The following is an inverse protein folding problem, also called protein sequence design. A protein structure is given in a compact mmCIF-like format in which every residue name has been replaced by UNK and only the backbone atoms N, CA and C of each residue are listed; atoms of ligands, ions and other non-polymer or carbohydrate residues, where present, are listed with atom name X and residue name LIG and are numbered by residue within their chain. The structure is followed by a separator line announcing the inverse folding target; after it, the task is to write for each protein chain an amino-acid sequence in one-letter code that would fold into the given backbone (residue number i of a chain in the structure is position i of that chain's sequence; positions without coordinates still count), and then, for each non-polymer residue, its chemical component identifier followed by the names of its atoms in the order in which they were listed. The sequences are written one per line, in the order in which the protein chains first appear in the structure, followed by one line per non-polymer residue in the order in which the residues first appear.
data_IF_196054282477
#
_entry.id   IF_196054282477
#
_cell.length_a   1.000
_cell.length_b   1.000
_cell.length_c   1.000
_cell.angle_alpha   90.00
_cell.angle_beta   90.00
_cell.angle_gamma   90.00
#
_symmetry.space_group_name_H-M   'P 1'
#
loop_
_entity.id
_entity.type
_entity.pdbx_description
1 polymer ?
#
# COMPACT_ATOMS: atom_id res chain seq x y z
N UNK A 1 12.62 28.00 -13.98
CA UNK A 1 11.24 27.96 -13.59
C UNK A 1 10.20 26.82 -13.72
N UNK A 2 9.67 26.38 -12.43
CA UNK A 2 9.18 24.88 -12.57
C UNK A 2 7.65 25.15 -13.13
N UNK A 3 7.67 24.06 -14.06
CA UNK A 3 6.33 24.00 -15.26
C UNK A 3 5.08 23.53 -13.83
N UNK A 4 4.15 24.34 -13.64
CA UNK A 4 3.03 24.01 -12.64
C UNK A 4 2.28 22.94 -13.48
N UNK A 5 2.28 22.04 -13.57
CA UNK A 5 1.46 20.83 -14.58
C UNK A 5 0.17 21.10 -13.94
N UNK A 6 -0.87 21.18 -15.00
CA UNK A 6 -2.10 21.55 -14.46
C UNK A 6 -2.97 20.33 -14.27
N UNK A 7 -2.62 19.30 -14.15
CA UNK A 7 -3.39 17.96 -13.67
C UNK A 7 -3.06 18.14 -12.05
N UNK A 8 -2.53 18.78 -11.51
CA UNK A 8 -2.12 18.93 -9.75
C UNK A 8 -2.68 19.59 -9.87
N UNK A 9 -4.07 19.17 -8.53
CA UNK A 9 -5.29 19.38 -7.55
C UNK A 9 -4.30 19.93 -6.25
N UNK A 10 -3.40 20.53 -6.09
CA UNK A 10 -2.49 20.60 -4.60
C UNK A 10 -3.98 20.72 -3.73
N UNK A 11 -3.73 19.18 -2.58
CA UNK A 11 -4.61 19.53 -1.63
C UNK A 11 -4.15 20.34 -1.01
N UNK A 12 -4.78 21.33 -0.87
CA UNK A 12 -4.88 22.92 0.56
C UNK A 12 -4.12 22.36 2.00
N UNK A 13 -3.30 22.39 2.24
CA UNK A 13 -2.21 22.35 3.53
C UNK A 13 -3.57 22.86 4.50
N UNK A 14 -3.75 21.69 5.54
CA UNK A 14 -4.47 21.74 6.56
C UNK A 14 -4.04 22.28 7.34
N UNK A 15 -3.89 23.29 8.31
CA UNK A 15 -3.54 24.03 9.44
C UNK A 15 -3.72 22.44 10.88
N UNK A 16 -2.44 22.27 11.55
CA UNK A 16 -2.71 20.73 12.14
C UNK A 16 -3.47 21.28 13.81
N UNK A 17 -2.88 22.28 14.08
CA UNK A 17 -3.73 22.77 14.73
C UNK A 17 -5.42 23.18 14.90
N UNK A 18 -6.29 22.82 13.83
CA UNK A 18 -7.20 23.08 13.52
C UNK A 18 -7.94 21.64 13.28
N UNK A 19 -7.02 20.66 12.99
CA UNK A 19 -7.91 19.47 12.95
C UNK A 19 -8.33 18.38 13.95
N UNK A 20 -9.54 18.00 13.75
CA UNK A 20 -10.00 16.95 14.53
C UNK A 20 -9.36 16.23 15.64
N UNK A 21 -10.05 15.42 16.72
CA UNK A 21 -8.76 14.57 17.05
C UNK A 21 -9.35 13.29 16.38
N UNK A 22 -8.44 12.36 15.84
CA UNK A 22 -8.23 11.06 15.27
C UNK A 22 -8.44 10.06 16.58
N UNK A 23 -10.03 9.16 16.20
CA UNK A 23 -10.11 8.66 16.69
C UNK A 23 -10.16 6.64 16.28
N UNK A 24 -9.25 7.01 15.19
CA UNK A 24 -9.16 5.64 14.50
C UNK A 24 -7.84 4.54 14.23
N UNK A 25 -8.10 3.39 14.13
CA UNK A 25 -6.85 2.73 14.12
C UNK A 25 -5.35 3.31 13.97
N UNK A 26 -4.32 3.00 15.03
CA UNK A 26 -3.09 2.31 14.71
C UNK A 26 -2.81 2.95 13.17
N UNK A 27 -1.87 3.85 12.43
CA UNK A 27 -1.08 4.19 11.45
C UNK A 27 0.21 4.00 11.78
N UNK A 28 0.76 3.23 10.13
CA UNK A 28 2.22 3.10 10.12
C UNK A 28 2.56 3.72 8.79
N UNK A 29 3.81 3.71 8.78
CA UNK A 29 4.60 5.05 7.81
C UNK A 29 5.49 4.59 7.20
N UNK A 30 6.36 4.62 6.27
CA UNK A 30 7.47 4.46 5.75
C UNK A 30 7.71 4.79 4.33
N UNK A 31 8.95 4.91 3.85
CA UNK A 31 9.73 5.05 2.57
C UNK A 31 9.31 4.15 2.21
N UNK A 32 8.43 4.39 0.65
CA UNK A 32 8.56 3.00 -0.37
C UNK A 32 9.45 3.52 -1.39
N UNK A 33 10.79 2.50 -1.64
CA UNK A 33 11.40 3.01 -2.55
C UNK A 33 11.13 2.77 -4.49
N UNK A 34 10.25 2.11 -4.31
CA UNK A 34 9.31 1.97 -5.68
C UNK A 34 8.72 2.93 -6.27
N UNK A 35 8.03 3.59 -5.08
CA UNK A 35 7.29 4.77 -5.68
C UNK A 35 7.94 5.92 -5.52
N UNK A 36 9.15 5.64 -4.65
CA UNK A 36 9.45 7.05 -3.59
C UNK A 36 8.99 8.07 -2.98
N UNK A 37 8.03 7.94 -2.60
CA UNK A 37 6.87 8.04 -1.21
C UNK A 37 6.70 7.41 -0.27
N UNK A 38 6.33 8.56 0.80
CA UNK A 38 6.17 8.22 1.99
C UNK A 38 4.35 7.08 1.96
N UNK A 39 4.69 6.33 2.33
CA UNK A 39 3.50 5.50 2.40
C UNK A 39 2.37 5.11 3.46
N UNK A 40 1.20 5.86 3.47
CA UNK A 40 0.85 5.96 5.40
C UNK A 40 -0.40 4.83 5.71
N UNK A 41 -0.07 3.70 5.91
CA UNK A 41 -1.19 2.93 6.35
C UNK A 41 -1.93 2.51 8.09
N UNK A 42 -3.15 1.87 7.49
CA UNK A 42 -3.29 1.17 9.05
C UNK A 42 -2.58 0.23 9.48
N UNK A 43 -2.12 -0.20 10.56
CA UNK A 43 -0.74 -0.80 11.30
C UNK A 43 -1.70 -2.34 10.81
N UNK A 44 -2.57 -2.66 11.72
CA UNK A 44 -3.17 -4.14 10.98
C UNK A 44 -3.81 -4.17 10.06
N UNK A 45 -3.86 -3.48 8.94
CA UNK A 45 -3.77 -3.71 7.70
C UNK A 45 -2.67 -4.34 6.93
N UNK A 46 -1.47 -3.30 7.04
CA UNK A 46 -0.42 -3.71 6.81
C UNK A 46 0.68 -4.92 7.12
N UNK A 47 0.13 -5.18 8.64
CA UNK A 47 0.64 -6.41 9.32
C UNK A 47 0.02 -7.80 8.87
N UNK A 48 -1.39 -7.60 8.07
CA UNK A 48 -2.05 -8.69 7.61
C UNK A 48 -1.38 -8.88 5.80
N UNK A 49 -1.37 -7.84 5.42
CA UNK A 49 -0.61 -7.96 3.95
C UNK A 49 0.69 -8.73 3.95
N UNK A 50 1.35 -8.48 5.03
CA UNK A 50 2.91 -8.33 4.66
C UNK A 50 2.77 -10.52 5.29
N UNK A 51 1.47 -10.56 6.12
CA UNK A 51 1.43 -12.21 6.35
C UNK A 51 0.84 -13.08 5.24
N UNK A 52 -0.20 -12.11 4.42
CA UNK A 52 -0.60 -12.91 3.75
C UNK A 52 0.09 -13.19 1.99
N UNK A 53 0.98 -11.82 2.40
CA UNK A 53 2.37 -12.15 0.84
C UNK A 53 3.38 -12.66 1.35
N UNK A 54 3.77 -13.62 2.40
CA UNK A 54 4.61 -14.51 2.84
C UNK A 54 4.01 -15.36 2.53
N UNK A 55 2.71 -15.61 2.96
CA UNK A 55 1.89 -16.95 2.63
C UNK A 55 2.49 -17.33 1.20
N UNK A 56 2.17 -16.56 -0.05
CA UNK A 56 1.89 -16.44 -1.08
C UNK A 56 3.54 -16.82 -1.34
N UNK A 57 4.13 -16.32 -1.44
CA UNK A 57 5.50 -16.56 -1.22
C UNK A 57 6.25 -17.85 -0.89
N UNK A 58 5.58 -18.31 0.36
CA UNK A 58 5.86 -19.92 0.32
C UNK A 58 4.93 -21.02 -0.04
N UNK A 59 4.12 -20.48 -0.85
CA UNK A 59 3.09 -21.65 -1.62
C UNK A 59 4.31 -22.20 -2.18
N UNK A 60 4.09 -23.44 -2.54
CA UNK A 60 5.42 -24.24 -3.70
C UNK A 60 4.64 -25.32 -4.35
N UNK A 61 3.24 -25.48 -3.89
CA UNK A 61 2.36 -26.09 -5.42
C UNK A 61 1.01 -25.82 -5.91
N UNK A 62 0.52 -25.91 -6.63
CA UNK A 62 -0.88 -25.42 -7.42
C UNK A 62 -1.99 -25.37 -6.39
N UNK A 63 -1.74 -26.60 -4.95
CA UNK A 63 -2.70 -27.14 -4.52
C UNK A 63 -3.01 -25.67 -3.07
N UNK A 64 -1.61 -25.57 -3.11
CA UNK A 64 -1.53 -25.06 -1.61
C UNK A 64 -1.97 -23.39 -2.60
N UNK A 65 -2.03 -22.88 -3.22
CA UNK A 65 -1.94 -21.23 -3.79
C UNK A 65 -3.33 -21.38 -4.01
N UNK A 66 -4.32 -22.46 -4.47
CA UNK A 66 -5.60 -22.38 -4.67
C UNK A 66 -6.58 -22.05 -3.58
N UNK A 67 -5.86 -23.16 -2.22
CA UNK A 67 -6.00 -23.16 -1.18
C UNK A 67 -6.10 -21.60 -0.19
N UNK A 68 -4.60 -21.05 -0.76
CA UNK A 68 -5.03 -19.62 0.07
C UNK A 68 -5.84 -18.64 -1.11
N UNK A 69 -5.49 -19.19 -2.27
CA UNK A 69 -7.05 -18.51 -3.24
C UNK A 69 -8.36 -18.03 -2.31
N UNK A 70 -8.82 -19.67 -1.79
CA UNK A 70 -10.27 -19.32 -1.04
C UNK A 70 -10.28 -19.10 0.17
N UNK A 71 -9.54 -18.52 0.86
CA UNK A 71 -9.67 -18.67 2.60
C UNK A 71 -9.62 -17.30 2.86
N UNK A 72 -9.68 -16.50 2.06
CA UNK A 72 -10.29 -14.94 2.09
C UNK A 72 -9.34 -13.91 3.08
N UNK A 73 -8.01 -14.17 1.95
CA UNK A 73 -6.97 -12.71 2.56
C UNK A 73 -7.71 -11.49 1.98
N UNK A 74 -6.67 -10.72 2.61
CA UNK A 74 -7.06 -9.13 2.53
C UNK A 74 -6.34 -8.28 1.22
N UNK A 75 -5.68 -9.37 0.87
CA UNK A 75 -4.93 -9.55 -0.93
C UNK A 75 -5.92 -10.30 -1.48
N UNK A 76 -6.25 -9.45 -2.66
CA UNK A 76 -7.16 -10.55 -3.94
C UNK A 76 -6.00 -11.53 -4.42
N UNK A 77 -6.66 -12.84 -4.90
CA UNK A 77 -5.71 -13.87 -5.73
C UNK A 77 -4.53 -13.44 -6.38
N UNK A 78 -3.24 -13.39 -7.17
CA UNK A 78 -2.75 -13.41 -8.10
C UNK A 78 -3.11 -13.56 -9.13
N UNK A 79 -3.92 -15.14 -9.49
CA UNK A 79 -4.93 -15.55 -10.45
C UNK A 79 -6.35 -15.37 -10.27
N UNK A 80 -6.67 -15.42 -11.58
CA UNK A 80 -8.15 -16.22 -11.10
C UNK A 80 -8.24 -17.77 -11.11
N UNK A 81 -9.17 -18.14 -10.11
CA UNK A 81 -9.06 -19.92 -9.85
C UNK A 81 -9.55 -20.87 -10.95
N UNK A 82 -10.26 -20.08 -12.34
CA UNK A 82 -10.90 -20.90 -13.72
C UNK A 82 -9.90 -20.64 -14.26
N UNK A 83 -8.63 -19.82 -14.56
CA UNK A 83 -7.27 -19.94 -15.64
C UNK A 83 -6.38 -20.52 -15.15
N UNK A 84 -6.19 -21.56 -14.11
CA UNK A 84 -5.30 -22.68 -13.99
C UNK A 84 -5.51 -23.45 -14.11
N UNK A 85 -4.72 -24.45 -15.06
CA UNK A 85 -4.80 -25.96 -15.94
C UNK A 85 -3.97 -27.09 -15.14
N UNK A 86 -3.32 -26.26 -14.36
CA UNK A 86 -2.32 -27.12 -13.48
C UNK A 86 -2.65 -28.07 -12.80
N UNK A 87 -2.11 -29.10 -11.81
CA UNK A 87 -2.97 -29.98 -11.48
C UNK A 87 -1.92 -29.52 -9.98
N UNK A 88 -2.87 -30.16 -8.91
CA UNK A 88 -2.59 -29.28 -7.41
C UNK A 88 -1.16 -29.62 -6.81
N UNK A 89 -0.45 -31.08 -7.52
CA UNK A 89 1.21 -31.26 -6.88
C UNK A 89 2.14 -30.81 -7.76
N UNK A 90 1.34 -29.94 -8.77
CA UNK A 90 2.70 -29.14 -10.00
C UNK A 90 3.39 -28.34 -8.73
N UNK A 91 4.82 -28.25 -9.08
CA UNK A 91 5.74 -26.85 -8.65
C UNK A 91 4.58 -25.64 -9.01
N UNK A 92 4.64 -25.13 -7.81
CA UNK A 92 4.28 -23.15 -7.90
C UNK A 92 5.33 -22.39 -7.44
N UNK A 93 5.41 -21.43 -8.38
CA UNK A 93 6.36 -19.56 -7.75
C UNK A 93 5.02 -18.85 -8.27
N UNK A 94 5.19 -18.18 -7.17
CA UNK A 94 4.26 -16.83 -7.80
C UNK A 94 5.31 -15.76 -8.22
N UNK A 95 6.06 -15.70 -8.04
CA UNK A 95 6.93 -15.04 -9.31
C UNK A 95 6.69 -14.95 -10.75
N UNK A 96 5.98 -16.27 -11.15
CA UNK A 96 6.15 -16.99 -12.53
C UNK A 96 4.60 -16.38 -12.71
N UNK A 97 4.19 -15.83 -11.98
CA UNK A 97 2.31 -15.63 -12.26
C UNK A 97 2.82 -14.26 -13.41
N UNK A 98 1.87 -13.86 -14.13
CA UNK A 98 2.25 -13.10 -15.42
C UNK A 98 1.96 -11.23 -14.77
N UNK A 99 1.07 -11.19 -13.93
CA UNK A 99 0.50 -10.22 -12.98
C UNK A 99 1.58 -9.83 -11.88
N UNK A 100 2.45 -10.47 -11.52
CA UNK A 100 3.70 -10.79 -10.34
C UNK A 100 4.90 -9.87 -10.83
N UNK A 101 4.62 -10.92 -11.98
CA UNK A 101 5.91 -10.11 -13.44
C UNK A 101 5.67 -8.71 -14.00
N UNK A 102 4.54 -8.53 -14.49
CA UNK A 102 4.09 -7.24 -15.14
C UNK A 102 4.26 -5.80 -13.30
N UNK A 103 4.62 -6.07 -11.98
CA UNK A 103 4.36 -5.52 -11.14
C UNK A 103 2.67 -4.97 -10.94
N UNK A 104 1.64 -5.97 -11.72
CA UNK A 104 0.05 -5.57 -10.93
C UNK A 104 -0.20 -6.03 -9.34
N UNK A 105 0.73 -7.03 -9.16
CA UNK A 105 0.75 -7.67 -7.81
C UNK A 105 2.13 -7.95 -6.81
N UNK A 106 1.75 -7.63 -5.58
CA UNK A 106 0.54 -7.26 -5.10
C UNK A 106 0.31 -5.14 -5.06
N UNK A 107 -1.02 -4.90 -4.94
CA UNK A 107 -1.44 -3.77 -5.46
C UNK A 107 -0.28 -2.59 -4.61
N UNK A 108 -0.01 -1.70 -5.24
CA UNK A 108 0.78 -0.34 -5.12
C UNK A 108 0.62 0.20 -3.45
N UNK A 109 1.35 -0.25 -2.61
CA UNK A 109 0.88 0.46 -1.06
C UNK A 109 0.85 1.60 -1.08
N UNK A 110 1.49 2.78 -1.93
CA UNK A 110 1.09 3.92 -2.02
C UNK A 110 -0.38 3.98 -2.49
N UNK A 111 -1.39 3.16 -3.10
CA UNK A 111 -3.02 3.82 -3.93
C UNK A 111 -3.57 3.31 -2.41
N UNK A 112 -3.28 2.47 -1.91
CA UNK A 112 -3.41 2.33 0.33
C UNK A 112 -3.50 3.58 0.69
N UNK A 113 -2.48 4.32 0.73
CA UNK A 113 -2.20 5.86 2.07
C UNK A 113 -3.57 6.55 1.44
N UNK A 114 -3.82 6.59 0.06
CA UNK A 114 -5.03 7.46 -0.33
C UNK A 114 -6.80 7.12 0.77
N UNK A 115 -6.67 5.61 0.97
CA UNK A 115 -7.62 5.65 1.52
C UNK A 115 -7.70 5.16 3.51
N UNK A 116 -6.37 5.45 3.99
CA UNK A 116 -6.45 5.34 4.95
C UNK A 116 -5.87 6.34 5.89
N UNK A 117 -4.98 7.08 4.90
CA UNK A 117 -4.41 8.26 5.62
C UNK A 117 -5.94 9.19 5.67
N UNK A 118 -5.76 10.30 6.66
CA UNK A 118 -6.84 10.87 7.00
C UNK A 118 -6.98 12.36 6.08
N UNK A 119 -8.05 12.21 5.25
CA UNK A 119 -8.16 13.41 4.51
C UNK A 119 -8.20 14.68 4.75
N UNK A 120 -8.59 14.97 6.19
CA UNK A 120 -8.52 15.92 6.65
C UNK A 120 -7.39 16.87 7.23
N UNK A 121 -6.00 15.41 6.98
CA UNK A 121 -4.39 15.91 7.39
C UNK A 121 -4.36 17.05 5.80
N UNK A 122 -4.86 16.95 4.97
CA UNK A 122 -4.27 17.85 3.73
C UNK A 122 -2.86 17.42 3.06
N UNK A 123 -2.51 16.22 3.14
CA UNK A 123 -1.14 16.19 2.95
C UNK A 123 -0.84 14.94 1.29
N UNK A 124 0.30 15.07 0.66
CA UNK A 124 0.24 14.15 -0.66
C UNK A 124 -0.38 15.59 -1.65
N UNK A 125 -0.21 14.59 -2.94
CA UNK A 125 -0.99 14.93 -4.31
C UNK A 125 -1.12 13.03 -5.02
N UNK A 126 -2.60 13.19 -5.57
CA UNK A 126 -3.00 12.36 -6.37
C UNK A 126 -1.97 11.92 -7.62
N UNK A 127 -1.68 11.06 -7.70
CA UNK A 127 -0.78 11.05 -8.91
C UNK A 127 -1.49 9.80 -9.87
N UNK A 128 -1.88 9.98 -10.71
CA UNK A 128 -1.89 8.80 -12.28
C UNK A 128 -0.52 8.20 -12.44
N UNK A 129 -0.62 6.43 -12.58
CA UNK A 129 0.57 5.83 -12.95
C UNK A 129 -0.13 4.77 -14.22
N UNK A 130 0.58 4.64 -15.46
CA UNK A 130 0.18 3.32 -16.15
C UNK A 130 0.19 1.70 -15.79
N UNK A 131 1.14 1.80 -14.96
CA UNK A 131 0.80 0.39 -13.92
C UNK A 131 -0.29 0.30 -13.34
N UNK A 132 -0.62 0.85 -11.83
CA UNK A 132 -1.17 0.41 -11.05
C UNK A 132 -1.93 1.83 -10.87
N UNK A 133 -2.49 2.51 -12.09
CA UNK A 133 -3.52 3.88 -11.46
C UNK A 133 -3.38 5.20 -10.38
N UNK A 134 -4.04 5.33 -10.07
CA UNK A 134 -3.99 6.37 -9.12
C UNK A 134 -2.95 6.01 -7.21
N UNK A 135 -2.28 7.24 -7.25
CA UNK A 135 -1.70 6.31 -5.65
C UNK A 135 -1.63 8.11 -5.05
N UNK A 136 -1.53 7.87 -3.80
CA UNK A 136 -1.24 9.29 -3.46
C UNK A 136 0.11 9.34 -2.59
N UNK A 137 0.88 9.95 -3.36
CA UNK A 137 2.62 10.76 -3.45
C UNK A 137 2.54 11.95 -2.36
N UNK A 138 2.94 11.31 -1.09
CA UNK A 138 3.36 12.10 0.13
C UNK A 138 4.67 12.35 -0.03
N UNK A 139 5.54 13.32 -0.19
CA UNK A 139 6.61 13.63 -0.41
C UNK A 139 7.57 13.21 0.70
N UNK A 140 8.70 12.90 1.03
CA UNK A 140 9.72 12.65 1.92
C UNK A 140 9.93 14.05 2.90
N UNK A 141 9.87 15.28 2.07
CA UNK A 141 9.76 16.56 2.31
C UNK A 141 8.83 17.10 3.36
N UNK A 142 7.15 16.44 3.24
CA UNK A 142 6.51 16.29 3.77
C UNK A 142 6.25 15.18 5.41
N UNK A 143 7.42 14.62 5.85
CA UNK A 143 7.41 14.00 6.76
C UNK A 143 7.46 14.40 8.33
N UNK A 144 7.79 15.77 8.42
CA UNK A 144 8.04 16.92 9.67
C UNK A 144 5.79 16.76 9.59
N UNK A 145 5.47 17.31 8.55
CA UNK A 145 4.30 17.70 8.53
C UNK A 145 3.18 16.35 9.01
N UNK A 146 3.43 15.47 8.19
CA UNK A 146 2.37 14.46 8.72
C UNK A 146 2.81 13.83 9.90
N UNK A 147 3.74 14.34 11.20
CA UNK A 147 4.19 13.66 12.55
C UNK A 147 3.72 14.86 13.35
N UNK A 148 3.74 15.91 12.70
CA UNK A 148 2.54 17.18 13.37
C UNK A 148 1.66 16.86 13.45
N UNK A 149 0.19 16.63 11.87
CA UNK A 149 -0.87 16.53 12.12
C UNK A 149 -1.36 14.96 12.80
N UNK A 150 -0.14 14.10 12.97
CA UNK A 150 -0.43 13.16 13.94
C UNK A 150 -0.87 13.58 15.21
N UNK A 151 0.51 14.52 16.10
CA UNK A 151 0.88 14.65 17.39
C UNK A 151 -0.60 15.77 17.58
N UNK A 152 -1.06 16.67 16.70
CA UNK A 152 -2.17 17.94 16.81
C UNK A 152 -3.35 17.05 16.90
N UNK A 153 -3.77 15.97 16.12
CA UNK A 153 -4.66 14.96 16.29
C UNK A 153 -5.00 13.74 17.27
N UNK A 154 -3.64 13.39 17.91
CA UNK A 154 -3.31 12.09 18.50
C UNK A 154 -3.50 11.08 18.45
N UNK A 155 -3.29 11.01 17.18
CA UNK A 155 -3.17 9.85 16.28
C UNK A 155 -1.75 9.19 16.33
N UNK A 156 -1.68 7.73 16.83
CA UNK A 156 -0.86 7.05 17.10
C UNK A 156 -0.17 6.50 15.75
N UNK A 157 1.03 6.76 15.29
CA UNK A 157 1.94 7.16 14.21
C UNK A 157 3.21 6.32 14.35
N UNK A 158 3.48 4.96 14.02
CA UNK A 158 4.86 4.81 13.78
C UNK A 158 5.70 4.42 12.61
N UNK A 159 6.89 4.86 12.42
CA UNK A 159 7.64 4.61 11.43
C UNK A 159 8.11 3.08 11.47
N UNK A 160 7.71 2.47 10.35
CA UNK A 160 8.11 1.42 9.99
C UNK A 160 8.98 1.19 8.66
N UNK A 161 9.95 1.07 8.02
CA UNK A 161 10.45 1.25 6.44
C UNK A 161 10.02 0.05 5.74
N UNK A 162 10.66 -0.95 6.77
CA UNK A 162 10.78 -2.47 6.50
C UNK A 162 9.30 -3.00 6.61
N UNK A 163 8.44 -2.78 7.10
CA UNK A 163 6.71 -2.98 7.19
C UNK A 163 6.61 -2.76 5.56
N UNK A 164 6.42 -1.04 5.31
CA UNK A 164 6.40 -0.83 4.03
C UNK A 164 6.79 -1.26 3.01
N UNK A 165 8.17 -2.18 3.13
CA UNK A 165 8.99 -2.40 1.88
C UNK A 165 8.33 -4.11 1.50
N UNK A 166 7.44 -4.72 3.02
CA UNK A 166 7.25 -5.72 3.12
C UNK A 166 5.64 -5.97 1.85
N UNK A 167 5.06 -5.02 2.38
CA UNK A 167 3.49 -4.67 1.58
C UNK A 167 3.02 -3.96 0.32
N UNK A 168 4.48 -3.72 -0.39
CA UNK A 168 4.56 -3.59 -1.55
C UNK A 168 5.36 -4.46 -2.66
N UNK A 169 5.32 -3.91 -3.95
CA UNK A 169 5.62 -5.13 -5.01
C UNK A 169 7.20 -5.11 -4.84
N UNK A 170 7.83 -6.31 -4.78
CA UNK A 170 9.07 -6.67 -4.45
C UNK A 170 9.85 -6.83 -5.79
#
# INVERSE_FOLDING_TARGET
MAQIDPNKIPVTPAEPEKLAPYDGPALVYGYDPFMRTLVVVRRAWADQVAADLARWQAASTYGEARRLATEGTVLDPPFHLDDLDEADDEPFDVKELGNVQDGDWPPMAASMSREHLPADWGLGVVRDTALNGEFLEVAEIEEARLLACAEATGATLTRDDELIRRIGPS
#
